data_IF_257513676393
#
_entry.id   IF_257513676393
#
_cell.length_a   1.000
_cell.length_b   1.000
_cell.length_c   1.000
_cell.angle_alpha   90.00
_cell.angle_beta   90.00
_cell.angle_gamma   90.00
#
_symmetry.space_group_name_H-M   'P 1'
#
loop_
_entity.id
_entity.type
_entity.pdbx_description
1 polymer ?
#
# COMPACT_ATOMS: atom_id res chain seq x y z
N UNK A 1 -9.66 5.04 26.66
CA UNK A 1 -9.66 4.03 25.38
C UNK A 1 -9.41 3.89 24.35
N UNK A 2 -9.64 5.50 23.92
CA UNK A 2 -9.16 6.07 22.05
C UNK A 2 -7.39 6.22 22.41
N UNK A 3 -6.84 6.07 23.22
CA UNK A 3 -5.15 5.77 23.15
C UNK A 3 -4.75 4.90 22.67
N UNK A 4 -5.43 3.98 23.18
CA UNK A 4 -5.08 2.22 23.05
C UNK A 4 -5.78 2.15 21.58
N UNK A 5 -6.15 2.48 20.91
CA UNK A 5 -6.34 2.00 19.88
C UNK A 5 -5.77 2.78 18.68
N UNK A 6 -5.62 3.92 18.76
CA UNK A 6 -4.43 5.00 18.28
C UNK A 6 -3.24 4.25 18.24
N UNK A 7 -2.13 3.78 19.34
CA UNK A 7 -1.15 3.00 19.47
C UNK A 7 -1.24 1.96 19.15
N UNK A 8 -2.35 0.89 19.13
CA UNK A 8 -2.28 -0.01 18.31
C UNK A 8 -2.49 -0.17 16.73
N UNK A 9 -3.40 0.72 16.40
CA UNK A 9 -3.25 1.14 15.14
C UNK A 9 -2.07 1.23 14.14
N UNK A 10 -1.21 2.03 15.06
CA UNK A 10 -0.42 2.48 14.45
C UNK A 10 1.12 1.65 14.03
N UNK A 11 0.87 0.57 15.65
CA UNK A 11 1.57 -0.65 15.08
C UNK A 11 1.29 -1.55 14.49
N UNK A 12 -0.12 -1.38 14.18
CA UNK A 12 -0.27 -2.21 12.58
C UNK A 12 0.15 -1.38 11.03
N UNK A 13 -0.42 -0.18 11.41
CA UNK A 13 0.19 0.45 10.18
C UNK A 13 1.94 -0.01 9.94
N UNK A 14 2.32 -0.23 10.80
CA UNK A 14 3.52 0.14 10.77
C UNK A 14 4.58 -1.65 10.41
N UNK A 15 3.66 -2.53 11.17
CA UNK A 15 3.73 -3.96 10.38
C UNK A 15 3.01 -4.06 8.93
N UNK A 16 2.39 -3.49 8.79
CA UNK A 16 1.88 -3.28 7.23
C UNK A 16 2.64 -3.12 6.41
N UNK A 17 3.59 -1.58 6.60
CA UNK A 17 4.44 -1.20 5.81
C UNK A 17 5.79 -2.06 5.94
N UNK A 18 6.12 -2.79 7.49
CA UNK A 18 7.29 -3.59 6.93
C UNK A 18 6.84 -5.06 5.68
N UNK A 19 5.72 -5.03 5.93
CA UNK A 19 5.44 -5.57 4.44
C UNK A 19 5.15 -5.04 3.12
N UNK A 20 6.04 -4.12 3.33
CA UNK A 20 6.49 -2.98 1.97
C UNK A 20 6.15 -4.03 0.70
N UNK A 21 7.50 -5.00 0.59
CA UNK A 21 7.11 -5.35 -0.86
C UNK A 21 5.93 -6.58 -1.11
N UNK A 22 5.06 -6.67 -0.29
CA UNK A 22 4.44 -7.39 -0.14
C UNK A 22 3.37 -6.70 -0.90
N UNK A 23 2.57 -5.49 -0.35
CA UNK A 23 1.70 -4.62 -1.12
C UNK A 23 2.25 -4.02 -2.19
N UNK A 24 3.54 -4.24 -2.25
CA UNK A 24 3.88 -3.18 -3.69
C UNK A 24 3.79 -4.18 -4.69
N UNK A 25 3.59 -5.46 -5.04
CA UNK A 25 3.46 -6.68 -5.63
C UNK A 25 2.42 -6.78 -5.61
N UNK A 26 1.34 -6.90 -4.79
CA UNK A 26 -0.20 -7.15 -4.63
C UNK A 26 -0.80 -5.50 -5.53
N UNK A 27 -0.18 -4.69 -4.93
CA UNK A 27 -1.17 -3.59 -5.43
C UNK A 27 -0.42 -3.04 -7.36
N UNK A 28 0.68 -3.70 -7.64
CA UNK A 28 1.24 -3.70 -9.15
C UNK A 28 0.25 -4.79 -9.64
N UNK A 29 0.22 -6.22 -9.59
CA UNK A 29 -0.78 -7.40 -9.61
C UNK A 29 -2.08 -6.82 -9.50
N UNK A 30 -2.60 -5.91 -8.60
CA UNK A 30 -4.26 -5.63 -9.47
C UNK A 30 -4.18 -4.28 -10.00
N UNK A 31 -3.09 -3.62 -9.93
CA UNK A 31 -3.38 -2.31 -11.04
C UNK A 31 -3.48 -3.45 -12.46
N UNK A 32 -2.09 -4.41 -12.86
CA UNK A 32 -2.40 -4.84 -13.87
C UNK A 32 -3.75 -5.78 -14.35
N UNK A 33 -4.42 -6.15 -13.48
CA UNK A 33 -5.87 -6.79 -13.31
C UNK A 33 -6.76 -5.78 -13.77
N UNK A 34 -6.85 -4.27 -13.39
CA UNK A 34 -7.44 -3.14 -13.69
C UNK A 34 -7.24 -2.89 -14.91
N UNK A 35 -5.89 -2.91 -15.23
CA UNK A 35 -5.42 -2.49 -16.63
C UNK A 35 -6.63 -2.62 -18.28
N UNK A 36 -6.63 -4.12 -17.64
CA UNK A 36 -7.28 -4.84 -18.67
C UNK A 36 -8.78 -4.72 -18.47
N UNK A 37 -9.63 -4.50 -17.46
CA UNK A 37 -11.05 -4.24 -17.02
C UNK A 37 -11.36 -2.91 -17.45
N UNK A 38 -11.13 -1.73 -18.05
CA UNK A 38 -11.78 -0.62 -18.61
C UNK A 38 -11.76 0.49 -17.50
N UNK A 39 -10.94 0.51 -16.80
CA UNK A 39 -10.67 1.38 -15.60
C UNK A 39 -9.28 2.03 -15.40
N UNK A 40 -8.78 2.19 -16.37
CA UNK A 40 -7.71 2.70 -16.44
C UNK A 40 -7.36 3.90 -15.30
N UNK A 41 -8.01 5.11 -15.39
CA UNK A 41 -8.11 5.90 -14.09
C UNK A 41 -7.10 5.41 -12.58
N UNK A 42 -8.61 3.96 -12.60
CA UNK A 42 -8.38 3.44 -11.14
C UNK A 42 -6.60 2.56 -10.65
N UNK A 43 -6.41 1.96 -11.69
CA UNK A 43 -5.33 1.46 -12.22
C UNK A 43 -3.83 2.40 -11.47
N UNK A 44 -4.00 3.29 -12.59
CA UNK A 44 -2.95 4.43 -12.10
C UNK A 44 -3.11 4.83 -10.87
N UNK A 45 -3.99 5.15 -10.41
CA UNK A 45 -4.05 5.80 -8.65
C UNK A 45 -3.53 4.12 -8.11
N UNK A 46 -3.82 3.11 -8.55
CA UNK A 46 -3.39 2.01 -7.41
C UNK A 46 -1.58 1.95 -7.78
N UNK A 47 -1.06 2.29 -9.29
CA UNK A 47 0.07 2.23 -9.19
C UNK A 47 0.88 3.45 -8.67
N UNK A 48 0.33 4.90 -8.25
CA UNK A 48 0.73 5.80 -7.63
C UNK A 48 0.60 5.12 -5.92
N UNK A 49 -0.71 4.71 -5.70
CA UNK A 49 -0.25 4.39 -4.51
C UNK A 49 0.69 3.19 -3.65
N UNK A 50 1.31 2.37 -4.53
CA UNK A 50 2.30 1.36 -4.90
C UNK A 50 3.90 1.98 -4.48
N UNK A 51 3.48 2.91 -5.65
CA UNK A 51 5.14 3.99 -5.50
C UNK A 51 5.56 4.66 -4.37
N UNK A 52 4.07 5.12 -4.01
CA UNK A 52 4.59 6.02 -2.18
C UNK A 52 4.65 4.95 -1.28
N UNK A 53 3.88 3.77 -1.52
CA UNK A 53 4.11 2.76 -0.23
C UNK A 53 5.77 2.39 -1.03
N UNK A 54 5.75 1.94 -1.68
CA UNK A 54 7.45 1.47 -2.20
C UNK A 54 8.59 2.67 -1.52
N UNK A 55 8.35 3.59 -1.81
CA UNK A 55 9.31 5.08 -1.52
C UNK A 55 9.41 4.89 0.38
N UNK A 56 8.20 4.85 0.81
CA UNK A 56 7.87 5.01 2.23
C UNK A 56 8.50 3.94 2.80
N UNK A 57 8.14 2.63 2.33
CA UNK A 57 8.70 1.28 2.76
C UNK A 57 10.62 1.51 2.74
N UNK A 58 10.77 2.16 1.70
CA UNK A 58 12.22 1.66 1.41
C UNK A 58 13.24 3.33 1.94
N UNK A 59 12.56 4.21 2.23
CA UNK A 59 12.81 5.19 3.34
C UNK A 59 12.86 4.34 5.02
N UNK A 60 11.94 3.90 5.18
CA UNK A 60 11.77 3.04 6.49
C UNK A 60 13.17 2.10 6.65
N UNK A 61 13.54 1.17 5.77
CA UNK A 61 14.51 0.16 5.99
C UNK A 61 15.34 0.55 6.19
#
# INVERSE_FOLDING_TARGET
MGVLIDSALKGYLFLLLDMWPVLLVAFVGLAFSFYGVLMPKTAITLLLLAVVIGIAGGIYA
#
